data_IF_641993613026
#
_entry.id   IF_641993613026
#
_cell.length_a   1.000
_cell.length_b   1.000
_cell.length_c   1.000
_cell.angle_alpha   90.00
_cell.angle_beta   90.00
_cell.angle_gamma   90.00
#
_symmetry.space_group_name_H-M   'P 1'
#
loop_
_entity.id
_entity.type
_entity.pdbx_description
1 polymer ?
#
# COMPACT_ATOMS: atom_id res chain seq x y z
N UNK A 1 -6.97 5.38 1.14
CA UNK A 1 -6.84 4.36 1.80
C UNK A 1 -8.18 4.25 2.59
N UNK A 2 -7.61 3.09 3.35
CA UNK A 2 -8.92 2.58 4.56
C UNK A 2 -7.92 2.13 5.79
N UNK A 3 -9.28 2.13 6.69
CA UNK A 3 -8.56 0.98 8.06
C UNK A 3 -9.90 0.20 7.80
N UNK A 4 -9.31 -1.24 7.85
CA UNK A 4 -9.69 -2.39 7.88
C UNK A 4 -9.47 -3.16 9.31
N UNK A 5 -10.62 -4.28 9.59
CA UNK A 5 -10.15 -5.50 10.27
C UNK A 5 -9.92 -4.52 11.97
N UNK A 6 -11.22 -4.02 12.53
CA UNK A 6 -11.43 -3.45 13.30
C UNK A 6 -10.06 -2.25 13.39
N UNK A 7 -9.56 -1.56 12.87
CA UNK A 7 -8.72 0.09 12.78
C UNK A 7 -7.53 -0.63 13.00
N UNK A 8 -6.89 -2.33 12.81
CA UNK A 8 -6.05 -2.65 12.82
C UNK A 8 -4.83 -2.26 11.90
N UNK A 9 -5.59 -2.54 10.68
CA UNK A 9 -4.93 -2.67 9.03
C UNK A 9 -4.86 -1.30 8.40
N UNK A 10 -4.00 -0.96 8.27
CA UNK A 10 -4.07 -0.27 6.83
C UNK A 10 -3.74 -0.01 5.59
N UNK A 11 -4.82 0.20 5.00
CA UNK A 11 -4.96 -0.16 3.22
C UNK A 11 -4.50 1.35 2.24
N UNK A 12 -3.62 0.91 1.18
CA UNK A 12 -3.40 2.11 0.39
C UNK A 12 -3.77 1.77 -0.51
N UNK A 13 -4.25 1.78 -2.21
CA UNK A 13 -4.62 1.48 -3.56
C UNK A 13 -3.70 2.63 -4.24
N UNK A 14 -3.70 1.94 -5.42
CA UNK A 14 -3.67 2.69 -7.12
C UNK A 14 -4.32 2.03 -7.87
N UNK A 15 -4.88 2.70 -8.74
CA UNK A 15 -5.85 1.67 -9.74
C UNK A 15 -7.04 2.60 -9.74
N UNK A 16 -8.30 1.56 -10.16
CA UNK A 16 -9.70 1.81 -10.35
C UNK A 16 -10.10 1.47 -8.56
N UNK A 17 -11.33 2.75 -8.39
CA UNK A 17 -11.98 2.75 -7.22
C UNK A 17 -12.68 1.04 -6.89
N UNK A 18 -13.32 1.30 -8.00
CA UNK A 18 -13.84 -0.08 -8.03
C UNK A 18 -13.40 -1.43 -7.55
N UNK A 19 -12.21 -1.42 -8.07
CA UNK A 19 -10.83 -2.50 -8.09
C UNK A 19 -10.66 -2.51 -6.65
N UNK A 20 -10.11 -1.00 -5.74
CA UNK A 20 -9.82 -1.31 -4.87
C UNK A 20 -10.82 -1.55 -3.60
N UNK A 21 -11.95 -1.15 -3.82
CA UNK A 21 -13.27 -1.51 -3.00
C UNK A 21 -13.01 -3.31 -2.92
N UNK A 22 -13.36 -4.20 -3.78
CA UNK A 22 -13.21 -5.25 -3.91
C UNK A 22 -11.78 -6.18 -3.24
N UNK A 23 -10.76 -5.78 -3.63
CA UNK A 23 -9.81 -6.22 -3.04
C UNK A 23 -9.61 -5.74 -1.56
N UNK A 24 -10.25 -4.69 -1.38
CA UNK A 24 -10.23 -4.39 0.55
C UNK A 24 -10.93 -5.13 1.13
N UNK A 25 -12.36 -5.64 0.45
CA UNK A 25 -12.76 -6.97 0.97
C UNK A 25 -12.29 -8.13 1.12
N UNK A 26 -11.82 -8.25 0.51
CA UNK A 26 -10.97 -9.65 0.07
C UNK A 26 -10.31 -9.99 0.80
N UNK A 27 -9.66 -9.13 1.16
CA UNK A 27 -8.55 -8.99 2.05
C UNK A 27 -8.58 -8.89 3.45
N UNK A 28 -9.97 -8.53 3.97
CA UNK A 28 -10.25 -8.25 5.28
C UNK A 28 -11.12 -9.83 5.55
N UNK A 29 -11.85 -10.52 4.16
CA UNK A 29 -11.97 -11.89 4.89
C UNK A 29 -10.68 -12.88 5.03
N UNK A 30 -9.75 -12.70 4.50
CA UNK A 30 -8.38 -13.38 4.58
C UNK A 30 -8.01 -13.01 6.16
N UNK A 31 -7.98 -11.72 6.16
CA UNK A 31 -7.42 -11.47 7.78
C UNK A 31 -8.46 -12.29 9.09
N UNK A 32 -9.62 -12.12 8.57
CA UNK A 32 -10.40 -12.57 9.44
C UNK A 32 -10.04 -14.35 9.18
N UNK A 33 -9.79 -15.09 8.50
CA UNK A 33 -9.64 -16.38 7.88
C UNK A 33 -7.97 -16.65 9.09
N UNK A 34 -7.44 -15.96 9.05
CA UNK A 34 -5.96 -16.29 9.49
C UNK A 34 -5.54 -15.37 10.62
N UNK A 35 -6.52 -14.79 11.49
CA UNK A 35 -6.55 -14.57 12.45
C UNK A 35 -5.46 -13.35 12.65
N UNK A 36 -5.95 -12.90 11.73
CA UNK A 36 -5.26 -11.08 11.69
C UNK A 36 -3.40 -11.55 11.24
N UNK A 37 -3.14 -12.41 10.75
CA UNK A 37 -1.89 -12.50 10.25
C UNK A 37 -2.05 -11.99 8.82
N UNK A 38 -0.94 -10.66 8.79
CA UNK A 38 -0.90 -9.84 7.44
C UNK A 38 -0.28 -10.34 6.33
N UNK A 39 0.99 -11.17 6.62
CA UNK A 39 1.59 -12.05 5.45
C UNK A 39 1.13 -13.56 4.89
N UNK A 40 0.59 -14.09 6.04
CA UNK A 40 -0.76 -15.29 5.15
C UNK A 40 -2.05 -14.75 4.22
N UNK A 41 -2.68 -13.48 4.85
CA UNK A 41 -3.69 -12.82 4.06
C UNK A 41 -2.89 -12.33 3.09
N UNK A 42 -1.81 -11.58 3.19
CA UNK A 42 -1.31 -11.13 1.70
C UNK A 42 -1.32 -12.24 0.62
N UNK A 43 -0.49 -12.97 0.88
CA UNK A 43 0.11 -14.45 0.16
C UNK A 43 -1.05 -15.11 -0.44
N UNK A 44 -2.12 -15.51 0.35
CA UNK A 44 -3.77 -15.81 0.12
C UNK A 44 -4.13 -15.12 -1.22
N UNK A 45 -4.22 -13.92 -0.70
CA UNK A 45 -4.67 -12.66 -1.92
C UNK A 45 -4.17 -12.86 -3.12
N UNK A 46 -2.93 -12.93 -2.86
CA UNK A 46 -1.88 -12.86 -4.44
C UNK A 46 -2.23 -14.58 -5.05
N UNK A 47 -2.60 -14.90 -4.07
CA UNK A 47 -2.83 -16.69 -4.72
C UNK A 47 -4.35 -16.91 -5.83
N UNK A 48 -5.20 -15.98 -5.37
CA UNK A 48 -6.62 -15.51 -5.18
C UNK A 48 -6.26 -14.92 -7.08
N UNK A 49 -5.57 -13.92 -6.55
CA UNK A 49 -5.15 -12.61 -7.76
C UNK A 49 -4.73 -13.26 -9.24
N UNK A 50 -3.86 -14.22 -8.67
CA UNK A 50 -3.30 -15.11 -9.38
C UNK A 50 -3.95 -16.03 -10.28
N UNK A 51 -4.66 -16.90 -10.07
CA UNK A 51 -5.08 -17.92 -10.38
C UNK A 51 -6.93 -17.51 -10.89
N UNK A 52 -7.43 -16.37 -10.53
CA UNK A 52 -8.53 -16.04 -10.91
C UNK A 52 -8.83 -14.99 -12.18
N UNK A 53 -9.77 -15.57 -12.98
CA UNK A 53 -9.53 -14.76 -14.54
C UNK A 53 -10.14 -13.62 -14.10
N UNK A 54 -11.23 -13.19 -13.39
CA UNK A 54 -12.28 -12.19 -13.26
C UNK A 54 -11.32 -11.09 -12.60
N UNK A 55 -10.38 -12.07 -11.07
CA UNK A 55 -9.28 -10.63 -10.85
C UNK A 55 -8.08 -10.46 -11.33
N UNK A 56 -7.57 -11.06 -12.49
CA UNK A 56 -6.44 -10.87 -12.96
C UNK A 56 -6.81 -9.43 -13.96
N UNK A 57 -8.24 -9.54 -14.14
CA UNK A 57 -8.20 -8.10 -14.46
C UNK A 57 -7.88 -6.98 -14.17
N UNK A 58 -8.31 -7.06 -13.16
CA UNK A 58 -8.23 -5.69 -12.26
C UNK A 58 -6.81 -5.48 -11.91
N UNK A 59 -6.47 -3.93 -12.61
CA UNK A 59 -5.21 -3.28 -12.53
C UNK A 59 -5.08 -2.74 -11.27
N UNK A 60 -4.72 -2.55 -10.29
CA UNK A 60 -4.60 -2.11 -9.02
C UNK A 60 -3.03 -2.75 -8.47
N UNK A 61 -2.53 -2.04 -7.52
CA UNK A 61 -1.52 -2.17 -6.53
C UNK A 61 -2.58 -1.92 -5.17
N UNK A 62 -2.11 -2.58 -4.07
CA UNK A 62 -2.20 -2.20 -2.68
C UNK A 62 -1.01 -2.54 -1.80
N UNK A 63 -1.16 -1.17 -0.70
CA UNK A 63 -0.28 -1.54 -0.17
C UNK A 63 -1.31 -1.70 1.35
N UNK A 64 -0.46 -2.63 2.02
CA UNK A 64 -1.50 -3.35 3.28
C UNK A 64 -0.13 -3.26 4.56
N UNK A 65 -0.85 -2.19 5.47
CA UNK A 65 0.04 -2.22 7.05
C UNK A 65 -0.62 -2.36 8.42
N UNK A 66 0.18 -2.78 9.19
CA UNK A 66 -0.11 -2.97 10.27
C UNK A 66 1.20 -2.67 11.67
N UNK A 67 1.16 -2.10 12.22
CA UNK A 67 2.15 -2.35 13.37
C UNK A 67 3.49 -2.63 13.48
N UNK A 68 3.54 -4.01 12.73
CA UNK A 68 4.53 -5.18 12.63
C UNK A 68 4.96 -5.31 11.34
N UNK A 69 4.27 -4.61 10.14
CA UNK A 69 4.50 -5.78 9.10
C UNK A 69 3.92 -4.46 7.77
N UNK A 70 4.53 -4.11 6.53
CA UNK A 70 3.94 -3.65 5.46
C UNK A 70 4.68 -4.22 4.17
N UNK A 71 3.47 -4.76 3.06
CA UNK A 71 3.33 -5.18 2.17
C UNK A 71 2.70 -4.60 1.26
N UNK A 72 3.57 -5.00 -0.09
CA UNK A 72 2.84 -4.36 -1.57
C UNK A 72 2.08 -5.55 -2.33
N UNK A 73 1.15 -5.96 -2.51
CA UNK A 73 0.29 -6.91 -3.02
C UNK A 73 -0.33 -6.33 -4.81
N UNK A 74 0.46 -6.82 -5.86
CA UNK A 74 0.27 -6.44 -7.21
C UNK A 74 -1.00 -7.46 -7.82
N UNK A 75 -1.34 -7.27 -8.74
CA UNK A 75 -1.90 -7.92 -9.68
C UNK A 75 -1.73 -9.22 -10.21
N UNK A 76 -0.34 -8.78 -10.81
CA UNK A 76 0.52 -10.05 -11.01
C UNK A 76 0.79 -11.09 -10.05
N UNK A 77 -0.01 -11.11 -8.86
CA UNK A 77 0.29 -12.19 -7.37
C UNK A 77 1.44 -11.78 -6.89
N UNK A 78 2.08 -11.09 -7.08
CA UNK A 78 3.08 -10.87 -6.11
C UNK A 78 3.02 -10.47 -4.79
N UNK A 79 3.83 -10.45 -3.33
CA UNK A 79 3.91 -9.96 -2.71
C UNK A 79 5.22 -9.53 -1.85
N UNK A 80 5.30 -8.21 -1.89
CA UNK A 80 6.74 -7.56 -1.95
C UNK A 80 6.65 -6.94 -0.40
N UNK A 81 7.78 -7.54 0.33
CA UNK A 81 8.39 -6.69 1.80
C UNK A 81 9.22 -5.96 1.76
N UNK A 82 8.94 -4.66 1.55
CA UNK A 82 10.08 -3.60 1.56
C UNK A 82 11.31 -4.02 3.03
N UNK A 83 12.62 -4.01 1.92
CA UNK A 83 13.74 -4.07 3.27
C UNK A 83 14.09 -3.18 3.61
N UNK A 84 13.88 -1.86 3.22
CA UNK A 84 14.14 -0.51 4.36
C UNK A 84 12.87 -0.02 4.53
N UNK A 85 11.88 -0.47 4.75
CA UNK A 85 10.53 -0.27 5.20
C UNK A 85 10.21 1.05 4.59
N UNK A 86 10.23 1.09 3.73
CA UNK A 86 9.40 2.24 2.82
C UNK A 86 9.07 1.78 1.29
N UNK A 87 7.92 1.72 1.08
CA UNK A 87 7.37 1.51 -0.05
C UNK A 87 6.12 2.53 -0.68
N UNK A 88 5.99 2.49 -1.90
CA UNK A 88 5.41 3.37 -2.72
C UNK A 88 4.30 2.89 -3.35
N UNK A 89 3.47 3.35 -4.11
CA UNK A 89 2.53 2.72 -5.25
C UNK A 89 2.18 3.93 -6.18
N UNK A 90 2.04 3.96 -7.58
CA UNK A 90 0.99 5.13 -8.29
C UNK A 90 1.62 5.36 -9.20
N UNK A 91 0.71 6.55 -9.72
CA UNK A 91 1.93 7.17 -10.98
C UNK A 91 3.11 8.26 -10.31
N UNK A 92 2.91 8.48 -9.27
CA UNK A 92 4.13 9.33 -9.19
C UNK A 92 4.85 8.46 -7.46
N UNK A 93 4.59 7.29 -7.39
CA UNK A 93 5.58 6.34 -6.61
C UNK A 93 7.07 6.58 -6.53
N UNK A 94 7.41 6.40 -7.75
CA UNK A 94 8.93 6.54 -7.89
C UNK A 94 9.25 7.52 -7.24
N UNK A 95 8.83 8.71 -7.26
CA UNK A 95 9.38 10.20 -7.05
C UNK A 95 9.24 10.22 -5.64
N UNK A 96 8.29 9.71 -4.98
CA UNK A 96 7.64 9.82 -3.65
C UNK A 96 8.62 9.02 -3.03
N UNK A 97 9.45 7.70 -3.34
CA UNK A 97 10.22 6.37 -2.61
C UNK A 97 11.12 7.01 -2.94
N UNK A 98 12.23 7.55 -4.29
CA UNK A 98 13.21 8.43 -3.84
C UNK A 98 13.34 9.48 -2.69
N UNK A 99 12.40 10.24 -2.79
CA UNK A 99 12.48 11.51 -1.32
C UNK A 99 12.47 11.05 -0.55
N UNK A 100 11.87 9.60 0.22
CA UNK A 100 11.15 9.31 1.55
C UNK A 100 12.79 8.78 1.89
N UNK A 101 13.42 8.24 0.81
CA UNK A 101 14.40 7.07 1.08
C UNK A 101 15.30 8.36 1.33
N UNK A 102 15.43 9.27 0.29
CA UNK A 102 16.75 10.50 0.44
C UNK A 102 16.37 11.35 2.31
N UNK A 103 14.84 11.17 2.75
CA UNK A 103 14.78 12.00 3.82
C UNK A 103 15.15 11.00 5.07
N UNK A 104 14.97 9.92 4.90
CA UNK A 104 15.14 8.67 6.11
C UNK A 104 16.92 8.59 6.34
N UNK A 105 17.58 8.66 5.00
CA UNK A 105 19.08 8.70 5.46
C UNK A 105 19.79 10.04 5.59
N UNK A 106 19.17 11.20 5.94
CA UNK A 106 19.62 12.55 6.25
C UNK A 106 18.83 13.27 6.69
N UNK A 107 17.67 13.28 7.52
CA UNK A 107 16.74 13.61 8.62
C UNK A 107 16.43 12.69 10.14
N UNK A 108 16.40 13.37 10.87
CA UNK A 108 15.17 12.63 11.93
C UNK A 108 13.83 12.77 12.03
N UNK A 109 13.93 13.57 10.70
CA UNK A 109 11.79 13.40 10.97
C UNK A 109 11.50 12.24 11.21
N UNK A 110 10.26 12.16 11.90
CA UNK A 110 8.99 11.24 11.96
C UNK A 110 8.86 10.35 10.65
N UNK A 111 8.08 9.27 10.79
CA UNK A 111 7.82 8.13 9.52
C UNK A 111 6.42 9.02 8.83
N UNK A 112 5.59 9.55 9.76
CA UNK A 112 4.57 10.63 9.30
C UNK A 112 5.04 11.65 9.00
N UNK A 113 6.40 12.75 8.92
CA UNK A 113 6.57 13.65 8.54
C UNK A 113 7.35 13.30 6.97
N UNK A 114 7.63 12.59 7.08
CA UNK A 114 8.64 11.78 5.76
C UNK A 114 7.35 11.75 4.75
N UNK A 115 6.40 10.49 5.42
CA UNK A 115 5.59 10.24 4.18
C UNK A 115 4.77 11.85 3.43
N UNK A 116 4.79 12.27 4.18
CA UNK A 116 3.96 13.88 3.68
C UNK A 116 4.66 14.17 3.02
N UNK A 117 5.71 14.87 3.30
CA UNK A 117 6.84 15.77 2.51
C UNK A 117 7.09 14.78 1.04
N UNK A 118 7.61 13.03 1.09
CA UNK A 118 8.01 12.95 0.07
C UNK A 118 6.69 12.38 -0.83
N UNK A 119 5.29 13.14 -0.39
CA UNK A 119 3.93 13.09 -1.04
C UNK A 119 3.83 14.33 -2.15
N UNK A 120 4.32 15.29 -1.32
CA UNK A 120 4.59 16.56 -1.25
C UNK A 120 5.51 17.23 -2.77
N UNK A 121 6.68 15.97 -2.90
CA UNK A 121 7.64 16.23 -3.57
C UNK A 121 7.19 15.41 -4.62
N UNK A 122 6.53 14.25 -4.88
CA UNK A 122 6.05 13.62 -5.94
C UNK A 122 4.98 14.33 -6.38
N UNK A 123 3.97 15.15 -5.93
CA UNK A 123 3.14 16.19 -6.62
C UNK A 123 3.39 17.02 -7.81
N UNK A 124 5.20 17.90 -6.99
CA UNK A 124 5.66 18.63 -7.60
C UNK A 124 6.01 18.54 -9.19
N UNK A 125 6.40 16.95 -9.27
CA UNK A 125 7.04 16.38 -10.10
C UNK A 125 6.05 15.68 -11.26
N UNK A 126 5.11 15.16 -10.40
CA UNK A 126 4.19 14.42 -11.03
C UNK A 126 2.90 15.24 -11.07
N UNK A 127 2.40 14.86 -12.83
CA UNK A 127 0.89 16.13 -12.71
C UNK A 127 0.14 15.50 -13.01
N UNK A 128 -0.09 13.71 -12.35
CA UNK A 128 -1.12 12.94 -12.27
C UNK A 128 -1.20 12.82 -10.53
N UNK A 129 -0.29 13.51 -9.42
CA UNK A 129 -0.10 13.26 -8.13
C UNK A 129 -0.74 15.00 -7.94
N UNK A 130 -1.28 14.96 -6.70
CA UNK A 130 -1.90 16.53 -5.65
C UNK A 130 -0.83 16.58 -4.70
N UNK A 131 -1.28 17.59 -3.92
CA UNK A 131 -1.06 18.10 -2.77
C UNK A 131 -1.73 17.80 -1.78
N UNK A 132 -3.71 17.24 -2.13
CA UNK A 132 -4.47 16.77 -1.18
C UNK A 132 -3.72 15.13 -0.67
N UNK A 133 -3.15 15.41 0.83
CA UNK A 133 -2.63 14.10 1.46
C UNK A 133 -3.22 14.09 2.63
N UNK A 134 -3.55 13.04 2.72
CA UNK A 134 -3.91 12.33 4.14
C UNK A 134 -2.75 11.32 4.73
N UNK A 135 -2.31 11.40 6.15
CA UNK A 135 -1.39 10.40 6.56
C UNK A 135 -2.27 10.07 7.68
N UNK A 136 -1.72 8.24 7.56
CA UNK A 136 -2.27 7.62 9.07
C UNK A 136 -1.07 6.76 9.77
N UNK A 137 -1.27 6.43 11.18
CA UNK A 137 -0.31 5.65 11.95
C UNK A 137 -0.81 4.25 11.71
N UNK A 138 0.05 3.02 10.98
CA UNK A 138 -0.31 1.87 11.31
C UNK A 138 -0.47 1.02 12.88
#
# INVERSE_FOLDING_TARGET
MRRIYNDQVVTGFAGSVADAFSLCERFEERLTQYNGNLERAAVSLAQDWRGDKAMRQLQAMMIVANKDSMLIISGTGEVIDPDDGICAIGSGGNYALAAARALVENTELSAAEIAEKALHIAADICVFTNHNVIVEDA
#
